data_IF_715480339582
#
_entry.id   IF_715480339582
#
_cell.length_a   1.000
_cell.length_b   1.000
_cell.length_c   1.000
_cell.angle_alpha   90.00
_cell.angle_beta   90.00
_cell.angle_gamma   90.00
#
_symmetry.space_group_name_H-M   'P 1'
#
loop_
_entity.id
_entity.type
_entity.pdbx_description
1 polymer ?
#
# COMPACT_ATOMS: atom_id res chain seq x y z
N UNK A 1 5.92 -2.73 -11.66
CA UNK A 1 5.21 -1.86 -12.37
C UNK A 1 4.05 -2.92 -12.48
N UNK A 2 2.43 -2.44 -12.37
CA UNK A 2 1.38 -3.53 -13.13
C UNK A 2 0.75 -2.29 -13.85
N UNK A 3 -0.39 -2.52 -15.28
CA UNK A 3 -0.81 -2.19 -16.32
C UNK A 3 -2.40 -2.45 -15.64
N UNK A 4 -3.46 -1.55 -15.68
CA UNK A 4 -4.30 -1.77 -15.55
C UNK A 4 -5.49 -0.76 -16.55
N UNK A 5 -6.43 -1.38 -17.48
CA UNK A 5 -7.18 -0.79 -17.91
C UNK A 5 -9.05 -1.10 -18.14
N UNK A 6 -9.61 -0.51 -18.49
CA UNK A 6 -10.76 -0.46 -18.96
C UNK A 6 -11.26 0.63 -19.83
N UNK A 7 -12.72 -0.37 -20.61
CA UNK A 7 -13.21 1.13 -22.01
C UNK A 7 -13.68 2.29 -21.13
N UNK A 8 -14.33 2.27 -19.87
CA UNK A 8 -14.68 3.25 -19.21
C UNK A 8 -14.30 4.13 -18.26
N UNK A 9 -13.42 3.30 -17.36
CA UNK A 9 -13.20 3.93 -16.35
C UNK A 9 -11.42 4.11 -16.29
N UNK A 10 -10.77 4.92 -15.78
CA UNK A 10 -9.15 4.76 -15.91
C UNK A 10 -8.76 5.85 -14.38
N UNK A 11 -8.05 6.04 -13.52
CA UNK A 11 -7.53 6.86 -12.94
C UNK A 11 -6.89 8.04 -13.85
N UNK A 12 -7.37 8.88 -13.62
CA UNK A 12 -7.23 10.40 -13.96
C UNK A 12 -6.53 11.33 -13.73
N UNK A 13 -6.85 12.60 -13.74
CA UNK A 13 -5.98 14.02 -13.05
C UNK A 13 -6.61 14.24 -11.77
N UNK A 14 -5.60 14.36 -10.95
CA UNK A 14 -6.12 14.08 -9.63
C UNK A 14 -6.00 12.83 -8.83
N UNK A 15 -5.98 11.65 -9.48
CA UNK A 15 -5.67 10.39 -8.72
C UNK A 15 -4.56 10.23 -8.29
N UNK A 16 -3.36 10.94 -8.53
CA UNK A 16 -1.47 10.52 -8.41
C UNK A 16 -1.45 9.80 -7.02
N UNK A 17 -1.05 8.68 -6.82
CA UNK A 17 -1.21 8.00 -5.47
C UNK A 17 -2.14 7.15 -5.08
N UNK A 18 -3.29 7.46 -5.42
CA UNK A 18 -4.68 6.93 -5.17
C UNK A 18 -4.43 5.65 -5.26
N UNK A 19 -5.53 4.28 -4.58
CA UNK A 19 -5.26 2.74 -4.58
C UNK A 19 -6.09 2.41 -6.09
N UNK A 20 -5.11 1.39 -6.41
CA UNK A 20 -5.82 0.37 -7.12
C UNK A 20 -6.53 -0.49 -6.65
N UNK A 21 -8.08 -0.84 -6.56
CA UNK A 21 -8.38 -1.99 -5.45
C UNK A 21 -9.37 -2.74 -6.60
N UNK A 22 -8.55 -4.07 -6.36
CA UNK A 22 -9.88 -5.83 -6.83
C UNK A 22 -10.51 -5.58 -5.36
N UNK A 23 -12.07 -5.30 -6.09
CA UNK A 23 -13.32 -5.61 -5.10
C UNK A 23 -13.67 -6.82 -4.87
N UNK A 24 -13.90 -7.56 -3.37
CA UNK A 24 -14.43 -8.89 -3.42
C UNK A 24 -16.13 -8.88 -3.61
N UNK A 25 -16.27 -10.15 -2.78
CA UNK A 25 -17.64 -10.29 -2.61
C UNK A 25 -18.62 -9.55 -1.61
N UNK A 26 -17.61 -9.35 -0.57
CA UNK A 26 -18.76 -8.96 1.18
C UNK A 26 -19.02 -7.89 0.44
N UNK A 27 -19.79 -7.45 1.28
CA UNK A 27 -20.53 -5.87 0.89
C UNK A 27 -20.11 -4.89 1.53
N UNK A 28 -19.22 -5.01 2.84
CA UNK A 28 -18.32 -4.45 3.70
C UNK A 28 -17.24 -4.15 3.27
N UNK A 29 -16.83 -4.35 2.04
CA UNK A 29 -15.25 -4.38 1.57
C UNK A 29 -14.13 -5.28 2.18
N UNK A 30 -14.74 -5.90 3.15
CA UNK A 30 -13.75 -6.78 4.21
C UNK A 30 -12.44 -7.87 3.20
N UNK A 31 -13.03 -8.29 1.98
CA UNK A 31 -12.23 -8.62 1.03
C UNK A 31 -11.55 -7.68 -0.19
N UNK A 32 -11.84 -6.52 0.06
CA UNK A 32 -11.28 -5.64 -1.30
C UNK A 32 -9.86 -6.30 -1.30
N UNK A 33 -8.96 -5.91 -1.83
CA UNK A 33 -7.50 -6.25 -2.04
C UNK A 33 -6.64 -4.80 -2.78
N UNK A 34 -6.15 -4.23 -2.21
CA UNK A 34 -5.03 -2.63 -2.85
C UNK A 34 -4.21 -3.60 -3.31
N UNK A 35 -3.84 -3.36 -5.04
CA UNK A 35 -3.27 -4.14 -5.54
C UNK A 35 -2.50 -3.46 -6.42
N UNK A 36 -2.70 -2.06 -6.27
CA UNK A 36 -1.69 -0.64 -7.42
C UNK A 36 -2.41 0.42 -6.57
N UNK A 37 -1.25 1.39 -6.96
CA UNK A 37 -0.87 2.76 -6.37
C UNK A 37 -1.22 3.17 -7.76
N UNK A 38 -1.41 4.43 -8.18
CA UNK A 38 -1.89 5.11 -9.39
C UNK A 38 -0.54 6.10 -9.75
N UNK A 39 0.25 5.55 -10.61
CA UNK A 39 1.40 6.50 -10.89
C UNK A 39 1.10 7.29 -12.03
N UNK A 40 1.04 6.81 -12.93
CA UNK A 40 0.82 7.58 -14.16
C UNK A 40 0.18 6.98 -15.78
N UNK A 41 0.01 7.38 -16.53
CA UNK A 41 -1.18 7.33 -17.96
C UNK A 41 -1.24 8.26 -18.92
N UNK A 42 -1.18 7.79 -20.03
CA UNK A 42 -1.69 9.34 -21.15
C UNK A 42 -2.84 8.88 -21.39
N UNK A 43 -3.33 10.00 -21.49
CA UNK A 43 -4.98 10.49 -21.33
C UNK A 43 -5.68 9.91 -20.36
N UNK A 44 -7.08 10.04 -20.13
CA UNK A 44 -7.69 9.03 -19.45
C UNK A 44 -8.51 8.21 -20.03
N UNK A 45 -8.60 6.73 -19.65
CA UNK A 45 -9.47 5.61 -19.85
C UNK A 45 -8.98 5.52 -21.22
N UNK A 46 -7.93 5.54 -22.36
CA UNK A 46 -7.70 5.09 -22.82
C UNK A 46 -7.16 3.88 -23.87
N UNK A 47 -7.62 3.74 -24.36
CA UNK A 47 -7.51 1.72 -24.80
C UNK A 47 -6.80 1.12 -25.62
N UNK A 48 -5.70 2.06 -26.18
CA UNK A 48 -4.33 2.14 -26.78
C UNK A 48 -3.49 2.29 -25.76
N UNK A 49 -3.86 3.08 -24.75
CA UNK A 49 -2.79 3.74 -23.66
C UNK A 49 -3.37 3.43 -22.27
N UNK A 50 -2.96 2.25 -21.32
CA UNK A 50 -3.52 1.61 -20.37
C UNK A 50 -2.49 2.47 -18.93
N UNK A 51 -3.62 2.83 -18.08
CA UNK A 51 -2.70 3.42 -16.88
C UNK A 51 -1.60 2.38 -16.13
N UNK A 52 -0.70 3.20 -15.50
CA UNK A 52 -0.05 2.72 -14.93
C UNK A 52 0.29 2.63 -13.65
N UNK A 53 0.50 1.68 -12.92
CA UNK A 53 0.57 1.39 -11.45
C UNK A 53 1.71 0.90 -10.91
N UNK A 54 1.89 1.41 -9.22
CA UNK A 54 3.26 0.44 -8.75
C UNK A 54 2.26 -0.75 -8.39
N UNK A 55 3.64 -1.74 -8.29
CA UNK A 55 2.77 -3.35 -7.95
C UNK A 55 2.74 -3.33 -6.48
N UNK A 56 2.11 -3.24 -5.87
CA UNK A 56 1.89 -3.21 -4.02
C UNK A 56 2.50 -4.61 -3.95
N UNK A 57 2.28 -5.84 -4.47
CA UNK A 57 2.57 -7.72 -4.39
C UNK A 57 3.77 -7.23 -4.64
N UNK A 58 4.83 -6.95 -5.49
CA UNK A 58 6.46 -6.33 -5.24
C UNK A 58 6.46 -6.23 -4.35
N UNK A 59 6.14 -5.31 -3.92
CA UNK A 59 6.48 -4.44 -2.56
C UNK A 59 6.53 -5.35 -1.06
N UNK A 60 5.79 -5.65 -1.14
CA UNK A 60 4.66 -6.54 0.39
C UNK A 60 5.77 -7.18 0.79
N UNK A 61 6.71 -8.07 0.37
CA UNK A 61 7.63 -8.77 1.29
C UNK A 61 8.60 -8.27 1.75
N UNK A 62 9.40 -7.29 0.82
CA UNK A 62 10.53 -6.46 0.45
C UNK A 62 10.32 -5.02 1.23
N UNK A 63 9.63 -4.54 1.35
CA UNK A 63 9.65 -3.49 1.75
C UNK A 63 8.44 -3.03 2.89
N UNK A 64 7.11 -3.13 2.38
CA UNK A 64 5.85 -3.45 2.97
C UNK A 64 6.21 -3.74 4.80
N UNK A 65 6.13 -5.14 4.39
CA UNK A 65 6.19 -5.74 5.63
C UNK A 65 7.56 -5.78 6.59
N UNK A 66 8.61 -5.07 6.12
CA UNK A 66 9.72 -4.77 6.77
C UNK A 66 9.10 -3.61 7.48
N UNK A 67 8.33 -2.77 7.10
CA UNK A 67 8.80 -1.14 7.45
C UNK A 67 7.24 -0.66 8.21
N UNK A 68 6.48 -2.18 8.16
CA UNK A 68 5.04 -2.13 8.95
C UNK A 68 5.70 -2.84 10.51
N UNK A 69 6.55 -3.87 9.96
CA UNK A 69 6.88 -4.87 11.21
C UNK A 69 7.97 -3.96 11.95
N UNK A 70 8.85 -3.30 10.86
CA UNK A 70 9.98 -2.55 11.66
C UNK A 70 9.62 -0.89 12.18
N UNK A 71 8.98 -0.04 11.95
CA UNK A 71 8.60 1.14 12.33
C UNK A 71 7.11 1.30 13.06
N UNK A 72 6.54 0.25 13.76
CA UNK A 72 5.02 0.12 14.49
C UNK A 72 5.25 -0.46 15.69
N UNK A 73 4.70 0.14 16.45
CA UNK A 73 4.63 0.18 18.21
C UNK A 73 4.20 -1.25 18.21
N UNK A 74 3.30 -1.64 17.46
CA UNK A 74 2.41 -2.31 17.98
C UNK A 74 2.20 -3.42 16.16
N UNK A 75 3.49 -3.87 15.60
CA UNK A 75 2.89 -4.45 14.45
C UNK A 75 1.66 -5.82 15.06
N UNK A 76 1.26 -5.77 13.67
CA UNK A 76 -0.23 -6.71 13.83
C UNK A 76 0.44 -8.31 13.82
N UNK A 77 1.24 -8.25 15.13
CA UNK A 77 1.52 -10.05 15.05
C UNK A 77 0.36 -10.82 14.85
N UNK A 78 0.53 -12.08 14.70
CA UNK A 78 -0.68 -12.86 14.46
C UNK A 78 -1.98 -12.66 13.63
N UNK A 79 -2.21 -11.65 13.16
CA UNK A 79 -3.01 -11.76 12.16
C UNK A 79 -2.44 -11.82 10.96
N UNK A 80 -2.96 -13.10 10.32
CA UNK A 80 -2.19 -14.00 8.99
C UNK A 80 -1.84 -12.65 7.88
N UNK A 81 -2.17 -11.39 7.72
CA UNK A 81 -1.87 -11.22 6.84
C UNK A 81 0.05 -9.94 6.80
N UNK A 82 0.56 -10.04 8.07
CA UNK A 82 2.07 -9.98 8.34
C UNK A 82 2.43 -10.64 9.41
N UNK A 83 3.75 -11.25 9.14
CA UNK A 83 4.34 -11.82 9.90
C UNK A 83 5.97 -11.24 10.29
N UNK A 84 5.34 -10.46 11.65
CA UNK A 84 6.72 -9.87 11.94
C UNK A 84 7.35 -10.85 13.01
N UNK A 85 7.50 -12.01 12.87
CA UNK A 85 8.32 -12.99 13.80
C UNK A 85 10.17 -12.46 13.87
N UNK A 86 10.23 -12.56 12.88
CA UNK A 86 11.74 -12.24 12.46
C UNK A 86 12.33 -10.59 12.25
N UNK A 87 11.45 -9.69 12.03
CA UNK A 87 12.36 -8.52 11.97
C UNK A 87 12.38 -7.44 13.48
N UNK A 88 13.38 -7.27 13.48
CA UNK A 88 14.00 -6.16 14.62
C UNK A 88 13.14 -5.03 14.43
N UNK A 89 12.63 -4.00 15.50
CA UNK A 89 11.63 -3.04 15.88
C UNK A 89 13.56 -1.71 15.19
N UNK A 90 13.40 -1.33 14.39
CA UNK A 90 13.91 -0.16 13.78
C UNK A 90 14.31 0.61 14.67
N UNK A 91 13.27 0.90 16.05
CA UNK A 91 13.28 2.08 16.81
C UNK A 91 12.88 1.71 18.43
N UNK A 92 13.02 0.28 18.61
CA UNK A 92 12.90 -0.07 20.26
C UNK A 92 14.12 0.78 20.90
N UNK A 93 13.38 1.76 22.07
CA UNK A 93 14.08 2.26 22.91
C UNK A 93 13.88 1.08 24.36
N UNK A 94 15.03 0.93 24.45
CA UNK A 94 15.15 -0.22 25.73
C UNK A 94 14.34 0.62 27.05
N UNK A 95 13.37 -0.29 27.65
CA UNK A 95 12.52 -0.34 27.86
C UNK A 95 11.06 0.93 28.02
N UNK A 96 10.13 -0.73 27.60
CA UNK A 96 8.62 -0.23 27.51
C UNK A 96 7.58 0.69 27.72
N UNK A 97 7.05 1.11 26.98
CA UNK A 97 6.03 2.19 27.46
C UNK A 97 4.69 1.85 26.73
N UNK A 98 3.33 1.91 26.97
CA UNK A 98 2.57 1.75 25.95
C UNK A 98 1.91 3.38 25.76
N UNK A 99 1.61 3.65 24.29
CA UNK A 99 0.80 4.56 23.84
C UNK A 99 0.84 5.35 22.88
N UNK A 100 0.01 5.58 21.83
CA UNK A 100 -0.14 6.63 20.94
C UNK A 100 0.03 6.81 19.79
N UNK A 101 -0.10 6.32 18.35
CA UNK A 101 -0.45 7.04 17.26
C UNK A 101 0.98 7.42 16.79
N UNK A 102 1.30 6.49 15.51
CA UNK A 102 2.59 6.41 14.95
C UNK A 102 2.29 7.98 13.93
N UNK A 103 3.04 8.63 13.97
CA UNK A 103 2.96 10.05 12.94
C UNK A 103 4.46 9.86 11.78
N UNK A 104 3.52 8.97 10.69
CA UNK A 104 4.43 9.12 9.46
C UNK A 104 4.86 10.49 9.07
N UNK A 105 5.73 10.98 9.22
CA UNK A 105 6.24 12.43 8.41
C UNK A 105 7.09 11.57 7.21
N UNK A 106 6.61 12.02 5.87
CA UNK A 106 6.57 12.12 4.48
C UNK A 106 7.01 13.59 4.16
N UNK A 107 8.64 13.55 4.26
CA UNK A 107 9.25 14.65 3.08
C UNK A 107 9.86 14.34 1.84
N UNK A 108 8.97 14.95 0.96
CA UNK A 108 9.39 15.14 -0.60
C UNK A 108 10.49 15.64 -0.57
N UNK A 109 11.31 14.81 -0.77
CA UNK A 109 12.56 16.25 -1.30
C UNK A 109 12.09 16.38 -2.39
N UNK A 110 12.47 17.43 -3.43
CA UNK A 110 12.07 18.45 -4.31
C UNK A 110 13.45 18.21 -4.80
#
# INVERSE_FOLDING_TARGET
>A
MLCAQDANEDACQGDSGGPLVVLGNNPDGSDDVQVGVVSWGFGCADLDFPGVYSRVSHQKDSWIDDRVCGMSDFPPEGRGWYDCSGTPRLDEPASGQPDETVFVRITFDK
#
